data_IF_535069780326
#
_entry.id   IF_535069780326
#
_cell.length_a   1.000
_cell.length_b   1.000
_cell.length_c   1.000
_cell.angle_alpha   90.00
_cell.angle_beta   90.00
_cell.angle_gamma   90.00
#
_symmetry.space_group_name_H-M   'P 1'
#
loop_
_entity.id
_entity.type
_entity.pdbx_description
1 polymer ?
#
# COMPACT_ATOMS: atom_id res chain seq x y z
N UNK A 1 -17.88 -9.53 10.34
CA UNK A 1 -17.39 -10.18 8.78
C UNK A 1 -15.77 -9.50 8.54
N UNK A 2 -14.63 -9.87 8.05
CA UNK A 2 -13.41 -9.46 7.79
C UNK A 2 -13.49 -10.24 6.13
N UNK A 3 -12.77 -8.82 5.47
CA UNK A 3 -12.70 -9.46 4.10
C UNK A 3 -11.10 -9.22 3.56
N UNK A 4 -10.92 -10.19 3.27
CA UNK A 4 -9.52 -9.63 3.21
C UNK A 4 -9.28 -10.20 0.80
N UNK A 5 -8.47 -8.72 0.66
CA UNK A 5 -8.40 -9.43 -0.80
C UNK A 5 -6.78 -10.17 -1.40
N UNK A 6 -7.06 -10.92 -2.15
CA UNK A 6 -5.81 -11.92 -2.51
C UNK A 6 -5.36 -11.71 -4.07
N UNK A 7 -4.70 -11.35 -4.29
CA UNK A 7 -4.41 -11.09 -5.53
C UNK A 7 -2.99 -11.64 -6.06
N UNK A 8 -2.60 -11.92 -7.48
CA UNK A 8 -1.33 -12.44 -7.78
C UNK A 8 -0.96 -12.05 -9.10
N UNK A 9 0.26 -11.38 -9.91
CA UNK A 9 0.44 -11.16 -10.55
C UNK A 9 1.94 -12.38 -10.78
N UNK A 10 1.90 -12.99 -12.51
CA UNK A 10 3.11 -13.56 -13.06
C UNK A 10 3.90 -12.72 -13.55
N UNK A 11 5.51 -11.88 -13.48
CA UNK A 11 6.14 -10.73 -13.65
C UNK A 11 6.98 -11.39 -14.61
N UNK A 12 7.49 -11.13 -15.78
CA UNK A 12 8.90 -12.16 -16.41
C UNK A 12 10.35 -11.05 -15.86
N UNK A 13 9.88 -11.18 -14.77
CA UNK A 13 11.11 -9.91 -14.10
C UNK A 13 11.88 -10.73 -12.85
N UNK A 14 13.36 -10.89 -12.69
CA UNK A 14 13.82 -10.91 -11.41
C UNK A 14 13.43 -10.09 -10.11
N UNK A 15 13.22 -10.87 -8.91
CA UNK A 15 12.78 -11.00 -7.75
C UNK A 15 13.67 -9.48 -7.25
N UNK A 16 14.79 -9.33 -7.46
CA UNK A 16 15.57 -8.27 -6.89
C UNK A 16 14.90 -6.69 -7.93
N UNK A 17 14.12 -7.09 -8.89
CA UNK A 17 13.74 -5.79 -9.98
C UNK A 17 12.78 -5.69 -9.33
N UNK A 18 11.49 -6.63 -8.79
CA UNK A 18 9.93 -6.70 -8.56
C UNK A 18 10.48 -6.14 -7.13
N UNK A 19 11.44 -6.23 -6.17
CA UNK A 19 11.81 -5.40 -5.40
C UNK A 19 11.76 -4.05 -5.30
N UNK A 20 12.66 -3.66 -5.81
CA UNK A 20 13.18 -2.33 -5.83
C UNK A 20 12.00 -2.00 -6.12
N UNK A 21 10.93 -2.13 -6.89
CA UNK A 21 9.77 -1.22 -7.64
C UNK A 21 8.06 -1.24 -5.82
N UNK A 22 9.09 -1.93 -5.23
CA UNK A 22 7.73 -2.06 -4.16
C UNK A 22 8.51 -1.23 -3.01
N UNK A 23 10.00 -1.76 -2.84
CA UNK A 23 10.73 -0.54 -1.84
C UNK A 23 11.16 0.31 -1.97
N UNK A 24 11.15 1.00 -3.65
CA UNK A 24 12.02 2.11 -3.49
C UNK A 24 11.12 3.44 -3.82
N UNK A 25 10.99 4.43 -2.96
CA UNK A 25 9.45 5.46 -2.92
C UNK A 25 9.43 5.98 -4.22
N UNK A 26 10.45 6.27 -4.94
CA UNK A 26 10.60 6.90 -6.53
C UNK A 26 9.73 6.00 -7.38
N UNK A 27 10.17 4.59 -7.61
CA UNK A 27 9.89 3.54 -8.40
C UNK A 27 7.96 2.87 -7.76
N UNK A 28 8.24 3.02 -6.46
CA UNK A 28 6.64 2.71 -6.24
C UNK A 28 5.64 3.23 -6.17
N UNK A 29 6.10 4.73 -6.25
CA UNK A 29 5.27 6.37 -6.86
C UNK A 29 4.75 6.35 -7.59
N UNK A 30 5.88 5.82 -8.79
CA UNK A 30 5.92 5.37 -10.46
C UNK A 30 4.32 4.74 -10.52
N UNK A 31 3.92 3.76 -10.08
CA UNK A 31 3.27 2.72 -10.28
C UNK A 31 1.38 2.90 -9.41
N UNK A 32 1.94 3.24 -8.44
CA UNK A 32 0.98 3.59 -7.02
C UNK A 32 0.66 5.37 -6.77
N UNK A 33 1.30 5.53 -5.42
CA UNK A 33 0.85 6.75 -4.95
C UNK A 33 2.35 7.32 -4.48
N UNK A 34 2.58 8.70 -4.56
CA UNK A 34 3.95 9.27 -3.83
C UNK A 34 3.62 8.71 -2.15
N UNK A 35 5.37 8.76 -2.11
CA UNK A 35 5.56 7.98 -0.66
C UNK A 35 6.80 8.42 -0.08
N UNK A 36 6.92 7.89 0.76
CA UNK A 36 8.44 8.21 1.60
C UNK A 36 9.13 6.77 2.12
N UNK A 37 8.34 5.54 1.46
CA UNK A 37 8.72 4.55 2.03
C UNK A 37 10.34 3.77 2.18
N UNK A 38 10.89 3.27 3.27
CA UNK A 38 12.17 3.00 3.85
C UNK A 38 11.81 1.69 4.32
N UNK A 39 12.05 0.64 3.46
CA UNK A 39 12.19 -1.25 4.28
C UNK A 39 12.81 -1.55 4.88
N UNK A 40 12.61 -0.31 6.18
CA UNK A 40 13.39 -1.18 7.57
C UNK A 40 11.99 -1.34 8.57
N UNK A 41 11.84 -1.92 9.55
CA UNK A 41 10.83 -2.73 10.21
C UNK A 41 10.73 -2.06 11.42
N UNK A 42 9.35 -1.61 11.96
CA UNK A 42 9.05 -0.21 12.61
C UNK A 42 9.06 1.20 11.89
N UNK A 43 9.33 1.56 10.81
CA UNK A 43 9.65 2.77 9.81
C UNK A 43 8.25 3.21 9.33
N UNK A 44 7.90 4.52 9.46
CA UNK A 44 6.55 5.30 9.25
C UNK A 44 6.67 5.69 8.67
N UNK A 45 6.27 5.35 7.15
CA UNK A 45 5.38 6.53 6.16
C UNK A 45 4.28 6.54 5.71
N UNK A 46 4.29 7.03 4.60
CA UNK A 46 2.68 8.11 3.90
C UNK A 46 2.70 7.51 2.32
N UNK A 47 1.46 7.00 2.22
CA UNK A 47 1.12 7.77 0.96
C UNK A 47 0.05 8.52 0.75
N UNK A 48 0.66 9.45 -0.09
CA UNK A 48 -0.48 10.97 -0.97
C UNK A 48 -0.73 10.66 -2.03
N UNK A 49 -2.37 11.26 -1.80
CA UNK A 49 -3.06 11.02 -2.97
C UNK A 49 -4.19 12.75 -3.19
N UNK A 50 -4.42 13.10 -3.77
CA UNK A 50 -5.14 14.02 -3.43
C UNK A 50 -6.25 14.17 -2.99
N UNK A 51 -6.26 15.10 -2.24
CA UNK A 51 -7.72 15.29 -0.89
C UNK A 51 -8.93 14.82 -0.99
N UNK A 52 -9.84 14.27 -0.54
CA UNK A 52 -11.11 13.57 -0.91
C UNK A 52 -11.80 14.32 0.01
N UNK A 53 -13.71 14.65 -0.20
CA UNK A 53 -14.35 14.83 1.10
C UNK A 53 -14.32 13.74 1.81
N UNK A 54 -14.12 14.36 2.69
CA UNK A 54 -13.96 13.53 4.13
C UNK A 54 -12.35 12.80 4.54
N UNK A 55 -11.49 13.06 4.21
CA UNK A 55 -10.16 12.50 3.34
C UNK A 55 -9.09 13.07 3.44
N UNK A 56 -7.87 13.42 3.96
CA UNK A 56 -6.96 14.10 3.50
C UNK A 56 -6.13 13.88 2.89
N UNK A 57 -6.33 12.08 1.94
CA UNK A 57 -5.87 11.89 0.65
C UNK A 57 -4.11 11.13 1.61
N UNK A 58 -4.46 11.21 2.96
CA UNK A 58 -2.95 10.54 3.71
C UNK A 58 -3.06 9.54 3.93
N UNK A 59 -2.38 8.48 3.74
CA UNK A 59 -2.75 6.91 4.09
C UNK A 59 -1.39 6.59 5.17
N UNK A 60 -1.87 6.01 6.29
CA UNK A 60 -0.64 6.39 7.33
C UNK A 60 0.35 4.79 7.52
N UNK A 61 1.44 4.64 7.45
CA UNK A 61 1.47 3.18 7.18
C UNK A 61 3.37 3.02 8.11
N UNK A 62 3.19 1.88 8.68
CA UNK A 62 4.31 1.52 9.70
C UNK A 62 4.81 -0.46 8.53
N UNK A 63 5.85 0.28 8.81
CA UNK A 63 6.84 -1.79 8.28
C UNK A 63 6.52 -2.36 9.43
N UNK A 64 5.94 -3.66 9.37
CA UNK A 64 5.29 -4.40 10.22
C UNK A 64 6.66 -5.66 10.23
N UNK A 65 6.64 -6.06 8.97
CA UNK A 65 7.51 -7.23 8.61
C UNK A 65 8.26 -6.58 7.31
N UNK A 66 9.62 -7.30 7.12
CA UNK A 66 10.77 -7.06 5.84
C UNK A 66 11.30 -8.22 6.34
N UNK A 67 11.72 -8.86 4.41
CA UNK A 67 12.70 -9.55 4.24
C UNK A 67 13.26 -9.29 2.90
N UNK A 68 13.95 -8.36 2.79
CA UNK A 68 14.27 -8.27 1.24
C UNK A 68 14.36 -9.05 0.53
N UNK A 69 13.62 -8.70 -0.86
CA UNK A 69 13.22 -9.72 -2.24
C UNK A 69 12.64 -10.61 -1.82
N UNK A 70 12.05 -10.57 -0.67
CA UNK A 70 11.09 -12.14 -0.30
C UNK A 70 9.40 -11.11 -0.01
N UNK A 71 9.20 -10.63 1.06
CA UNK A 71 8.47 -10.10 1.75
C UNK A 71 8.30 -8.98 2.21
N UNK A 72 7.41 -8.00 2.58
CA UNK A 72 6.94 -6.41 2.68
C UNK A 72 5.45 -6.28 3.44
N UNK A 73 5.76 -6.19 4.76
CA UNK A 73 4.09 -5.72 4.80
C UNK A 73 4.01 -4.31 5.92
N UNK A 74 2.98 -3.96 5.91
CA UNK A 74 2.76 -2.64 6.57
C UNK A 74 1.07 -2.23 6.76
N UNK A 75 1.01 -1.47 7.48
CA UNK A 75 -0.29 -0.85 8.18
C UNK A 75 -0.69 -0.17 7.16
N UNK A 76 -2.00 -0.25 6.60
CA UNK A 76 -2.26 0.61 5.70
C UNK A 76 -4.23 1.67 6.07
N UNK A 77 -3.59 2.95 7.02
CA UNK A 77 -4.88 3.37 7.84
C UNK A 77 -5.09 4.45 7.22
N UNK A 78 -6.01 5.14 6.70
CA UNK A 78 -7.07 6.46 6.88
C UNK A 78 -6.58 7.27 7.60
N UNK A 79 -6.24 7.11 8.87
CA UNK A 79 -6.07 8.00 10.17
C UNK A 79 -4.90 7.76 10.81
N UNK A 80 -4.20 8.90 10.70
CA UNK A 80 -3.14 8.98 11.92
C UNK A 80 -3.36 8.22 13.11
N UNK A 81 -2.76 7.01 13.55
CA UNK A 81 -3.11 6.31 15.09
C UNK A 81 -1.82 6.49 15.71
N UNK A 82 -1.70 6.80 17.04
CA UNK A 82 -0.26 6.73 18.13
C UNK A 82 0.20 8.19 17.89
N UNK A 83 1.38 8.34 18.42
CA UNK A 83 1.74 9.68 18.67
C UNK A 83 2.74 10.10 17.60
N UNK A 84 3.81 8.72 16.99
CA UNK A 84 4.60 8.76 16.03
C UNK A 84 3.72 9.08 14.90
N UNK A 85 3.00 8.43 14.36
CA UNK A 85 1.72 8.82 13.19
C UNK A 85 1.52 9.90 13.27
N UNK A 86 1.06 10.35 13.74
CA UNK A 86 0.65 12.01 14.50
C UNK A 86 1.65 13.25 14.05
N UNK A 87 2.28 12.93 14.85
CA UNK A 87 3.98 13.74 14.39
C UNK A 87 4.62 13.44 13.35
N UNK A 88 4.63 12.40 12.42
CA UNK A 88 4.96 12.74 11.51
C UNK A 88 3.91 13.12 10.14
N UNK A 89 2.53 13.07 10.82
CA UNK A 89 1.25 13.47 9.74
C UNK A 89 1.32 15.68 9.71
N UNK A 90 1.70 15.79 11.15
CA UNK A 90 1.82 17.09 11.04
C UNK A 90 0.34 17.82 11.48
N UNK A 91 -0.59 16.68 11.80
CA UNK A 91 -2.10 16.99 11.84
C UNK A 91 -1.87 17.54 13.36
N UNK A 92 -2.97 18.90 13.09
CA UNK A 92 -3.59 19.42 14.47
C UNK A 92 -4.99 18.61 14.97
N UNK A 93 -4.97 18.32 16.33
CA UNK A 93 -5.94 17.93 16.74
C UNK A 93 -7.78 18.70 15.88
N UNK A 94 -7.68 20.11 15.18
CA UNK A 94 -8.71 20.78 15.39
C UNK A 94 -9.39 20.39 13.81
N UNK A 95 -8.31 20.14 12.90
CA UNK A 95 -8.67 19.36 12.05
C UNK A 95 -8.68 18.16 11.45
N UNK A 96 -8.50 17.15 12.28
CA UNK A 96 -8.45 16.23 11.94
C UNK A 96 -10.26 15.25 12.28
N UNK A 97 -11.18 16.03 13.35
CA UNK A 97 -12.37 16.12 13.28
C UNK A 97 -13.11 15.82 12.38
N UNK A 98 -12.78 16.96 11.50
CA UNK A 98 -13.63 17.09 10.11
C UNK A 98 -13.10 16.47 8.72
N UNK A 99 -12.12 15.73 9.44
CA UNK A 99 -11.38 15.25 7.84
C UNK A 99 -11.81 13.52 7.93
N UNK A 100 -12.14 12.74 9.20
CA UNK A 100 -11.89 11.99 9.14
C UNK A 100 -13.54 11.07 9.40
N UNK A 101 -14.78 12.06 8.93
CA UNK A 101 -15.67 11.38 8.44
C UNK A 101 -16.07 10.37 7.63
N UNK A 102 -14.84 10.46 6.44
CA UNK A 102 -14.79 9.42 5.06
C UNK A 102 -15.06 8.51 5.42
N UNK A 103 -15.10 7.40 4.56
CA UNK A 103 -14.99 6.36 4.56
C UNK A 103 -13.67 5.62 4.59
N UNK A 104 -12.94 6.37 3.65
CA UNK A 104 -11.59 6.02 3.37
C UNK A 104 -10.67 6.45 4.59
N UNK A 105 -11.17 7.48 5.23
CA UNK A 105 -10.17 7.79 6.72
C UNK A 105 -10.79 6.61 7.90
N UNK A 106 -11.47 5.47 7.40
CA UNK A 106 -12.00 4.45 8.73
C UNK A 106 -11.09 3.41 8.32
N UNK A 107 -9.75 3.70 6.64
CA UNK A 107 -9.45 2.35 7.02
C UNK A 107 -7.99 1.79 7.77
N UNK A 108 -8.09 0.48 8.42
CA UNK A 108 -7.47 0.19 9.44
C UNK A 108 -6.90 -1.17 9.24
N UNK A 109 -6.06 -1.17 8.14
CA UNK A 109 -5.93 -2.78 7.31
C UNK A 109 -4.37 -2.50 7.34
N UNK A 110 -3.82 -4.49 6.89
CA UNK A 110 -2.36 -4.16 6.36
C UNK A 110 -2.39 -4.67 4.75
N UNK A 111 -1.20 -4.39 4.48
CA UNK A 111 -0.91 -4.67 3.16
C UNK A 111 0.56 -5.72 3.40
N UNK A 112 0.31 -6.86 2.29
CA UNK A 112 1.59 -7.47 1.88
C UNK A 112 1.77 -7.72 1.09
N UNK A 113 3.56 -7.75 0.63
CA UNK A 113 3.56 -8.24 -0.66
C UNK A 113 4.61 -8.99 -0.49
N UNK A 114 4.35 -10.37 -1.21
CA UNK A 114 5.36 -11.73 -1.19
C UNK A 114 5.51 -12.16 -2.63
N UNK A 115 6.70 -12.08 -2.16
CA UNK A 115 8.02 -12.02 -3.79
C UNK A 115 7.95 -14.23 -3.88
N UNK A 116 7.37 -14.91 -5.48
CA UNK A 116 7.93 -16.18 -4.93
C UNK A 116 8.74 -16.36 -6.53
N UNK A 117 9.91 -16.67 -6.34
CA UNK A 117 10.91 -16.95 -7.31
C UNK A 117 10.09 -18.07 -8.68
N UNK A 118 10.08 -17.89 -9.85
CA UNK A 118 9.80 -19.14 -10.75
C UNK A 118 10.92 -18.74 -12.34
N UNK A 119 10.51 -20.10 -12.67
CA UNK A 119 11.51 -20.58 -13.96
C UNK A 119 12.11 -19.08 -14.78
N UNK A 120 10.60 -18.49 -15.23
CA UNK A 120 10.71 -17.44 -16.06
C UNK A 120 10.35 -16.02 -15.04
N UNK A 121 11.09 -15.57 -13.88
CA UNK A 121 10.64 -14.23 -13.50
C UNK A 121 10.21 -14.14 -11.54
N UNK A 122 9.08 -13.76 -11.48
CA UNK A 122 8.59 -13.61 -10.69
C UNK A 122 6.64 -13.67 -9.78
N UNK A 123 6.70 -14.29 -9.25
CA UNK A 123 4.91 -14.18 -8.87
C UNK A 123 4.93 -13.26 -7.83
N UNK A 124 4.24 -12.29 -7.83
CA UNK A 124 3.81 -11.42 -6.58
C UNK A 124 2.40 -11.49 -6.49
N UNK A 125 2.69 -11.88 -4.76
CA UNK A 125 1.33 -11.92 -4.33
C UNK A 125 1.13 -10.87 -3.13
N UNK A 126 -0.01 -10.15 -3.71
CA UNK A 126 -0.91 -9.35 -3.16
C UNK A 126 -1.98 -9.38 -1.52
N UNK A 127 -1.94 -9.13 -0.61
CA UNK A 127 -2.84 -9.67 0.98
C UNK A 127 -2.90 -8.22 0.97
N UNK A 128 -4.33 -7.98 1.30
CA UNK A 128 -4.62 -6.66 1.80
C UNK A 128 -5.87 -7.04 2.78
N UNK A 129 -5.86 -7.25 3.80
CA UNK A 129 -6.63 -7.65 5.38
C UNK A 129 -7.10 -6.74 6.20
N UNK A 130 -8.30 -7.00 6.61
CA UNK A 130 -9.07 -5.90 7.56
C UNK A 130 -9.71 -5.01 7.07
N UNK A 131 -10.49 -5.07 6.06
CA UNK A 131 -11.79 -4.67 6.16
C UNK A 131 -12.81 -5.11 6.98
N UNK A 132 -13.08 -4.79 7.71
CA UNK A 132 -14.37 -4.95 9.02
C UNK A 132 -15.59 -4.16 8.18
N UNK A 133 -16.65 -5.18 8.39
CA UNK A 133 -17.76 -5.09 8.12
C UNK A 133 -18.78 -4.80 7.06
N UNK A 134 -19.82 -3.87 6.85
CA UNK A 134 -20.48 -4.71 5.07
C UNK A 134 -19.99 -2.91 4.69
N UNK A 135 -20.14 -1.78 4.72
CA UNK A 135 -19.07 -0.49 4.48
C UNK A 135 -18.06 -0.84 3.88
N UNK A 136 -16.95 -1.22 5.08
CA UNK A 136 -15.53 -1.76 4.23
C UNK A 136 -15.19 -2.82 2.91
N UNK A 137 -16.09 -3.91 3.62
CA UNK A 137 -16.27 -4.75 2.78
C UNK A 137 -16.45 -4.39 0.87
N UNK A 138 -17.65 -3.26 1.00
CA UNK A 138 -17.89 -3.42 -0.29
C UNK A 138 -16.90 -2.37 -1.03
N UNK A 139 -15.98 -1.40 0.15
CA UNK A 139 -14.70 -0.83 -0.41
C UNK A 139 -13.68 -1.84 -1.13
N UNK A 140 -13.86 -2.95 -0.38
CA UNK A 140 -12.93 -3.75 -0.71
C UNK A 140 -13.17 -4.32 -2.11
N UNK A 141 -14.13 -3.68 -2.49
CA UNK A 141 -14.41 -4.77 -4.04
C UNK A 141 -14.27 -4.05 -4.67
N UNK A 142 -13.52 -2.34 -4.59
CA UNK A 142 -13.63 -1.27 -5.31
C UNK A 142 -11.89 -1.19 -5.11
N UNK A 143 -11.53 -1.26 -4.39
CA UNK A 143 -10.15 -1.34 -4.10
C UNK A 143 -9.03 -2.68 -4.69
N UNK A 144 -10.25 -3.66 -4.78
CA UNK A 144 -9.58 -5.06 -5.41
C UNK A 144 -9.53 -4.76 -6.73
N UNK A 145 -10.30 -3.96 -7.61
CA UNK A 145 -10.28 -3.52 -9.06
C UNK A 145 -9.31 -2.59 -9.29
N UNK A 146 -8.74 -1.69 -8.30
CA UNK A 146 -7.96 -0.71 -7.92
C UNK A 146 -6.83 -1.32 -8.35
N UNK A 147 -6.26 -2.03 -7.11
CA UNK A 147 -5.04 -3.38 -7.31
C UNK A 147 -4.68 -4.16 -8.32
N UNK A 148 -5.76 -4.70 -8.83
CA UNK A 148 -5.81 -5.67 -10.09
C UNK A 148 -5.70 -4.57 -11.46
N UNK A 149 -5.62 -3.93 -11.55
CA UNK A 149 -5.59 -2.71 -12.59
C UNK A 149 -3.87 -2.11 -12.21
N UNK A 150 -3.68 -1.81 -10.50
CA UNK A 150 -2.52 -1.49 -11.07
C UNK A 150 -0.85 -2.32 -10.98
N UNK A 151 -1.58 -3.75 -10.35
CA UNK A 151 -0.65 -4.75 -10.79
C UNK A 151 -0.56 -5.65 -12.38
N UNK A 152 -1.20 -5.45 -13.08
CA UNK A 152 -1.56 -5.98 -14.27
C UNK A 152 -1.26 -5.11 -15.01
N UNK A 153 -1.53 -3.92 -15.11
CA UNK A 153 -0.60 -2.60 -16.27
C UNK A 153 -0.25 -1.60 -15.95
N UNK A 154 -0.01 -1.07 -14.61
CA UNK A 154 0.90 0.18 -14.09
C UNK A 154 2.47 -0.68 -14.08
N UNK A 155 2.29 -1.64 -12.73
CA UNK A 155 3.83 -2.01 -12.35
C UNK A 155 4.42 -2.59 -13.67
N UNK A 156 3.54 -3.54 -14.28
CA UNK A 156 4.59 -3.66 -15.65
C UNK A 156 5.00 -2.82 -16.58
N UNK A 157 4.59 -1.81 -16.66
CA UNK A 157 4.92 -0.82 -17.33
C UNK A 157 6.52 -0.19 -16.54
N UNK A 158 6.40 0.13 -15.26
CA UNK A 158 7.55 0.59 -14.57
C UNK A 158 8.63 -0.77 -14.45
N UNK A 159 8.02 -1.87 -14.41
CA UNK A 159 9.35 -2.82 -14.50
C UNK A 159 9.81 -2.86 -15.90
N UNK A 160 9.26 -2.79 -16.95
CA UNK A 160 9.89 -2.37 -18.84
C UNK A 160 10.88 -1.61 -18.32
N UNK A 161 10.21 -0.43 -17.89
CA UNK A 161 11.09 1.08 -17.85
C UNK A 161 12.50 1.13 -17.24
N UNK A 162 12.37 -0.13 -15.83
CA UNK A 162 13.69 -0.56 -15.46
C UNK A 162 15.01 -1.10 -15.92
N UNK A 163 14.21 -1.61 -17.27
CA UNK A 163 15.17 -3.06 -18.09
C UNK A 163 16.44 -1.75 -18.95
N UNK A 164 16.33 -0.59 -19.14
CA UNK A 164 16.96 0.29 -20.05
C UNK A 164 17.95 1.24 -19.21
#
# INVERSE_FOLDING_TARGET
MTRTIKLKAVLPYPQEKVWQALADPQLLGSWFMQNNIEPTQGYYFTFRMKPQKGWDGITHCEIKAVEPQKHISYTYRGEATGEKALACAGIHSDTADKLTKGIFAKLDTVLSFTLEPTCGGTILHLEHSGYKGLKLGIISLIMQMGWKKQLTKKLPKVLEQMTT
#
